data_IF_099386921314
#
_entry.id   IF_099386921314
#
_cell.length_a   1.000
_cell.length_b   1.000
_cell.length_c   1.000
_cell.angle_alpha   90.00
_cell.angle_beta   90.00
_cell.angle_gamma   90.00
#
_symmetry.space_group_name_H-M   'P 1'
#
loop_
_entity.id
_entity.type
_entity.pdbx_description
1 polymer ?
#
# COMPACT_ATOMS: atom_id res chain seq x y z
N UNK A 1 26.55 -14.35 65.81
CA UNK A 1 26.69 -12.87 65.08
C UNK A 1 27.41 -13.18 64.22
N UNK A 2 27.22 -13.91 62.98
CA UNK A 2 27.31 -14.42 61.25
C UNK A 2 26.67 -13.72 60.49
N UNK A 3 27.94 -13.00 59.32
CA UNK A 3 27.65 -12.02 58.53
C UNK A 3 26.81 -12.05 57.94
N UNK A 4 25.65 -10.69 57.14
CA UNK A 4 25.21 -10.73 56.04
C UNK A 4 25.77 -10.81 55.41
N UNK A 5 26.04 -11.73 54.54
CA UNK A 5 26.69 -11.47 52.40
C UNK A 5 25.21 -10.80 51.81
N UNK A 6 25.10 -9.80 51.73
CA UNK A 6 24.42 -9.02 50.48
C UNK A 6 25.88 -9.18 49.46
N UNK A 7 25.97 -9.54 48.20
CA UNK A 7 25.90 -9.26 46.99
C UNK A 7 25.62 -10.01 46.40
N UNK A 8 23.83 -10.17 45.74
CA UNK A 8 23.72 -10.23 44.18
C UNK A 8 23.58 -9.21 43.70
N UNK A 9 24.27 -8.36 43.37
CA UNK A 9 24.35 -7.32 41.76
C UNK A 9 23.60 -8.38 40.84
N UNK A 10 22.09 -8.56 40.57
CA UNK A 10 21.68 -8.87 39.36
C UNK A 10 21.74 -8.08 38.42
N UNK A 11 22.66 -8.18 37.46
CA UNK A 11 23.47 -7.45 36.21
C UNK A 11 22.19 -7.03 35.18
N UNK A 12 21.26 -6.27 35.33
CA UNK A 12 20.15 -5.77 34.93
C UNK A 12 20.56 -4.99 33.01
N UNK A 13 21.54 -6.03 32.42
CA UNK A 13 22.17 -5.52 31.11
C UNK A 13 21.65 -6.32 29.95
N UNK A 14 21.12 -7.56 30.24
CA UNK A 14 20.37 -8.19 28.85
C UNK A 14 19.32 -7.97 27.73
N UNK A 15 18.67 -6.59 27.75
CA UNK A 15 17.18 -6.25 27.23
C UNK A 15 17.52 -5.56 25.92
N UNK A 16 19.10 -4.61 26.44
CA UNK A 16 18.69 -3.56 25.31
C UNK A 16 19.03 -3.81 23.55
N UNK A 17 19.63 -5.07 23.48
CA UNK A 17 19.69 -5.06 21.76
C UNK A 17 18.83 -5.25 20.82
N UNK A 18 17.64 -6.04 21.36
CA UNK A 18 16.79 -6.30 20.30
C UNK A 18 16.06 -4.98 19.83
N UNK A 19 15.38 -4.23 21.08
CA UNK A 19 14.99 -3.07 21.01
C UNK A 19 15.94 -1.79 19.85
N UNK A 20 16.72 -1.82 20.09
CA UNK A 20 17.28 -1.32 19.11
C UNK A 20 17.47 -1.89 17.51
N UNK A 21 17.92 -3.17 17.61
CA UNK A 21 17.56 -3.76 15.89
C UNK A 21 15.96 -3.67 15.56
N UNK A 22 14.88 -3.62 16.37
CA UNK A 22 13.49 -3.10 15.87
C UNK A 22 13.18 -1.79 15.36
N UNK A 23 14.16 -0.74 16.32
CA UNK A 23 14.11 0.44 15.67
C UNK A 23 14.70 0.55 14.42
N UNK A 24 15.87 0.19 13.97
CA UNK A 24 16.78 0.26 13.03
C UNK A 24 15.71 -0.12 11.78
N UNK A 25 15.24 -1.65 12.06
CA UNK A 25 14.23 -2.00 10.88
C UNK A 25 13.07 -1.15 10.72
N UNK A 26 12.52 -0.08 11.77
CA UNK A 26 11.20 0.48 11.59
C UNK A 26 11.73 1.59 10.75
N UNK A 27 13.00 2.38 11.18
CA UNK A 27 13.41 3.36 10.58
C UNK A 27 13.93 3.49 9.14
N UNK A 28 14.42 2.12 9.03
CA UNK A 28 14.78 1.64 6.98
C UNK A 28 13.00 1.59 6.36
N UNK A 29 12.51 1.01 7.20
CA UNK A 29 11.43 0.86 6.48
C UNK A 29 10.63 2.79 5.83
N UNK A 30 10.52 3.04 7.38
CA UNK A 30 10.02 4.52 6.95
C UNK A 30 10.81 5.30 6.00
N UNK A 31 11.98 5.10 5.70
CA UNK A 31 12.76 6.00 4.92
C UNK A 31 12.92 5.50 3.56
N UNK A 32 12.17 4.22 3.07
CA UNK A 32 11.71 3.66 1.78
C UNK A 32 10.35 4.10 1.56
N UNK A 33 9.33 4.25 2.63
CA UNK A 33 8.26 4.75 2.30
C UNK A 33 8.20 6.46 2.07
N UNK A 34 9.24 6.96 2.67
CA UNK A 34 9.40 7.75 2.17
C UNK A 34 9.57 8.02 0.84
N UNK A 35 10.95 7.66 0.16
CA UNK A 35 11.05 7.60 -0.60
C UNK A 35 10.08 7.09 -1.90
N UNK A 36 9.23 6.12 -1.68
CA UNK A 36 8.30 5.99 -2.61
C UNK A 36 7.05 7.19 -2.12
N UNK A 37 7.03 8.13 -1.53
CA UNK A 37 5.97 9.04 -1.37
C UNK A 37 6.46 9.51 -2.09
N UNK A 38 7.88 10.52 -1.86
CA UNK A 38 8.61 11.47 -3.01
C UNK A 38 8.67 11.33 -4.34
N UNK A 39 8.61 9.85 -4.88
CA UNK A 39 8.81 9.53 -6.28
C UNK A 39 7.15 9.91 -6.94
N UNK A 40 6.22 9.22 -6.09
CA UNK A 40 4.75 9.54 -6.63
C UNK A 40 4.65 10.69 -6.79
N UNK A 41 4.75 12.03 -5.65
CA UNK A 41 4.08 13.69 -5.19
C UNK A 41 5.23 13.87 -7.09
N UNK A 42 6.65 13.84 -7.07
CA UNK A 42 7.30 14.22 -8.36
C UNK A 42 7.02 13.84 -9.87
N UNK A 43 6.55 12.24 -9.65
CA UNK A 43 5.51 12.14 -10.60
C UNK A 43 4.30 12.44 -11.13
N UNK A 44 3.74 12.67 -10.18
CA UNK A 44 2.15 13.13 -10.18
C UNK A 44 1.70 14.90 -10.48
N UNK A 45 3.11 15.50 -10.17
CA UNK A 45 3.63 16.94 -10.15
C UNK A 45 4.12 17.14 -11.71
N UNK A 46 4.85 16.45 -12.07
CA UNK A 46 4.84 16.34 -14.03
C UNK A 46 4.07 16.06 -14.86
N UNK A 47 2.82 14.93 -14.06
CA UNK A 47 1.49 14.74 -15.13
C UNK A 47 0.41 16.71 -15.14
N UNK A 48 0.22 16.68 -13.90
CA UNK A 48 0.03 17.89 -13.87
C UNK A 48 0.24 19.24 -15.00
N UNK A 49 1.58 19.12 -14.48
CA UNK A 49 2.37 20.47 -15.71
C UNK A 49 2.12 20.10 -17.37
N UNK A 50 2.40 18.80 -17.16
CA UNK A 50 2.20 18.31 -18.81
C UNK A 50 0.48 18.34 -19.03
N UNK A 51 -0.32 18.33 -17.92
CA UNK A 51 -2.04 18.48 -18.46
C UNK A 51 -2.28 20.54 -18.68
N UNK A 52 -1.41 21.07 -17.40
CA UNK A 52 -1.41 22.44 -17.55
C UNK A 52 -1.40 23.29 -18.97
N UNK A 53 -0.34 22.66 -20.05
CA UNK A 53 0.33 22.88 -21.27
C UNK A 53 -0.25 22.79 -22.31
N UNK A 54 -1.60 21.81 -22.58
CA UNK A 54 -2.23 20.95 -23.59
C UNK A 54 -3.77 21.77 -23.63
N UNK A 55 -3.83 22.71 -25.25
CA UNK A 55 -5.02 23.21 -25.17
C UNK A 55 -6.17 22.34 -25.61
N UNK A 56 -6.70 21.23 -25.50
CA UNK A 56 -7.96 19.77 -25.21
C UNK A 56 -8.72 19.92 -23.96
N UNK A 57 -9.56 20.07 -24.69
CA UNK A 57 -11.10 20.03 -23.31
C UNK A 57 -10.96 18.41 -22.97
N UNK A 58 -10.10 17.80 -23.52
CA UNK A 58 -9.89 16.64 -22.61
C UNK A 58 -9.76 16.54 -20.84
N UNK A 59 -8.87 17.89 -20.27
CA UNK A 59 -8.08 18.39 -19.47
C UNK A 59 -8.67 17.70 -18.15
N UNK A 60 -9.80 18.02 -18.14
CA UNK A 60 -10.89 18.01 -16.99
C UNK A 60 -10.92 16.56 -16.13
N UNK A 61 -10.84 15.64 -16.97
CA UNK A 61 -11.22 14.02 -16.62
C UNK A 61 -9.69 13.96 -16.10
N UNK A 62 -8.48 14.04 -16.84
CA UNK A 62 -7.10 13.89 -16.57
C UNK A 62 -6.79 14.45 -15.36
N UNK A 63 -7.38 15.71 -15.18
CA UNK A 63 -6.95 16.31 -14.48
C UNK A 63 -7.89 16.06 -12.63
N UNK A 64 -9.34 15.66 -12.66
CA UNK A 64 -9.56 15.02 -11.54
C UNK A 64 -8.95 13.58 -11.19
N UNK A 65 -8.60 12.72 -11.81
CA UNK A 65 -7.73 11.36 -12.09
C UNK A 65 -6.59 11.62 -11.42
N UNK A 66 -5.96 12.95 -11.74
CA UNK A 66 -4.73 13.12 -11.17
C UNK A 66 -4.78 13.96 -9.81
N UNK A 67 -5.79 14.66 -9.40
CA UNK A 67 -6.08 15.05 -8.55
C UNK A 67 -6.43 13.74 -7.80
N UNK A 68 -7.41 12.80 -7.88
CA UNK A 68 -7.84 11.30 -7.05
C UNK A 68 -6.58 10.93 -6.75
N UNK A 69 -5.54 10.72 -7.59
CA UNK A 69 -4.21 9.84 -7.67
C UNK A 69 -3.90 10.53 -6.24
N UNK A 70 -3.57 12.00 -6.26
CA UNK A 70 -3.01 12.86 -5.22
C UNK A 70 -4.09 12.45 -3.82
N UNK A 71 -4.53 12.43 -3.59
CA UNK A 71 -5.51 12.28 -2.08
C UNK A 71 -5.54 10.71 -1.95
N UNK A 72 -5.40 9.47 -3.18
CA UNK A 72 -4.98 8.34 -2.40
C UNK A 72 -3.45 8.08 -2.15
N UNK A 73 -2.67 8.71 -2.77
CA UNK A 73 -0.50 8.67 -1.96
C UNK A 73 -1.07 9.87 -0.63
N UNK A 74 -1.69 10.57 -0.54
CA UNK A 74 -1.56 11.36 0.90
C UNK A 74 -1.81 9.87 2.06
N UNK A 75 -3.18 9.69 1.54
CA UNK A 75 -3.70 8.58 2.55
C UNK A 75 -2.55 7.40 2.71
N UNK A 76 -1.91 7.23 2.03
CA UNK A 76 -1.34 5.95 1.47
C UNK A 76 0.24 6.20 2.86
N UNK A 77 0.72 7.66 2.46
CA UNK A 77 1.55 8.17 3.23
C UNK A 77 1.36 8.27 5.05
N UNK A 78 0.12 8.63 5.00
CA UNK A 78 -0.66 8.91 6.60
C UNK A 78 -0.85 7.11 6.87
N UNK A 79 -1.21 6.12 6.63
CA UNK A 79 -1.58 5.16 7.11
C UNK A 79 -0.33 4.36 7.47
N UNK A 80 0.83 4.73 6.93
CA UNK A 80 2.36 4.13 7.14
C UNK A 80 2.58 2.38 6.75
N UNK A 81 1.28 1.81 5.88
CA UNK A 81 1.42 0.20 5.58
C UNK A 81 2.67 -0.22 5.15
N UNK A 82 3.04 -1.65 5.40
CA UNK A 82 4.29 -1.91 5.36
C UNK A 82 4.91 -2.26 3.73
N UNK A 83 3.77 -2.65 3.17
CA UNK A 83 3.69 -2.96 1.47
C UNK A 83 4.25 -1.78 0.62
N UNK A 84 3.58 -0.21 1.35
CA UNK A 84 3.99 0.59 0.86
C UNK A 84 5.65 0.78 0.13
N UNK A 85 6.61 0.31 1.34
CA UNK A 85 8.20 0.68 1.40
C UNK A 85 8.27 -0.27 0.09
N UNK A 86 7.65 -0.67 -0.60
CA UNK A 86 8.29 -1.86 -1.63
C UNK A 86 7.64 -1.78 -2.89
N UNK A 87 6.35 -0.92 -3.02
CA UNK A 87 5.58 -0.30 -4.13
C UNK A 87 6.31 -0.35 -5.62
N UNK A 88 7.53 0.35 -5.83
CA UNK A 88 7.96 0.39 -6.52
C UNK A 88 8.32 -0.99 -7.28
N UNK A 89 9.43 -1.63 -6.30
CA UNK A 89 10.11 -2.58 -6.85
C UNK A 89 9.34 -4.06 -6.98
N UNK A 90 7.44 -3.88 -6.24
CA UNK A 90 6.78 -4.87 -6.89
C UNK A 90 6.42 -4.42 -8.07
N UNK A 91 5.88 -3.22 -8.18
CA UNK A 91 5.68 -2.93 -10.00
C UNK A 91 6.65 -3.35 -11.02
N UNK A 92 7.77 -3.19 -10.72
CA UNK A 92 9.07 -3.66 -11.40
C UNK A 92 8.73 -5.26 -11.54
N UNK A 93 8.53 -5.93 -10.48
CA UNK A 93 8.87 -7.32 -10.47
C UNK A 93 7.77 -7.87 -11.19
N UNK A 94 6.31 -7.08 -11.21
CA UNK A 94 5.47 -7.05 -11.65
C UNK A 94 5.28 -7.05 -13.60
N UNK A 95 5.99 -6.37 -13.90
CA UNK A 95 6.40 -5.43 -14.96
C UNK A 95 7.14 -7.00 -15.68
N UNK A 96 8.40 -7.39 -14.78
CA UNK A 96 9.36 -8.30 -15.41
C UNK A 96 8.87 -9.78 -15.26
N UNK A 97 7.94 -10.23 -14.97
CA UNK A 97 7.63 -11.44 -14.70
C UNK A 97 5.72 -11.74 -14.45
N UNK A 98 5.60 -12.90 -15.82
CA UNK A 98 4.18 -13.20 -15.64
C UNK A 98 3.79 -13.98 -14.37
N UNK A 99 4.34 -14.16 -13.58
CA UNK A 99 3.95 -14.85 -12.51
C UNK A 99 4.81 -14.54 -11.04
N UNK A 100 4.01 -13.60 -9.75
CA UNK A 100 4.98 -13.25 -8.98
C UNK A 100 4.49 -13.74 -7.35
N UNK A 101 4.99 -14.45 -6.96
CA UNK A 101 4.36 -14.79 -5.46
C UNK A 101 5.00 -13.83 -4.49
N UNK A 102 3.88 -13.33 -4.18
CA UNK A 102 4.19 -11.90 -3.09
C UNK A 102 3.73 -12.57 -1.27
N UNK A 103 4.95 -12.72 -0.61
CA UNK A 103 4.80 -13.36 0.95
C UNK A 103 5.00 -11.57 2.12
N UNK A 104 4.01 -11.87 2.53
CA UNK A 104 3.71 -10.43 3.41
C UNK A 104 2.99 -11.04 4.51
N UNK A 105 2.90 -10.32 5.99
CA UNK A 105 2.52 -10.53 6.92
C UNK A 105 0.96 -9.84 6.84
N UNK A 106 -0.06 -10.67 7.52
CA UNK A 106 -0.86 -10.02 7.80
C UNK A 106 -0.67 -8.36 8.19
N UNK A 107 -2.20 -7.74 8.20
CA UNK A 107 -1.96 -6.02 8.01
C UNK A 107 -1.11 -5.40 7.49
N UNK A 108 -0.13 -5.75 6.35
CA UNK A 108 0.80 -5.27 5.48
C UNK A 108 0.25 -4.45 4.85
N UNK A 109 -1.25 -5.03 4.22
CA UNK A 109 -2.26 -3.76 2.81
C UNK A 109 -2.30 -4.62 1.74
N UNK A 110 -1.36 -5.92 1.95
CA UNK A 110 -1.35 -6.32 0.55
C UNK A 110 -2.24 -6.74 0.19
N UNK A 111 -3.73 -6.96 0.40
CA UNK A 111 -5.00 -7.52 -0.19
C UNK A 111 -5.59 -6.16 -0.97
N UNK A 112 -5.53 -5.13 -0.21
CA UNK A 112 -6.37 -3.37 -0.47
C UNK A 112 -5.18 -2.84 -1.35
N UNK A 113 -4.29 -2.76 -0.76
CA UNK A 113 -3.17 -1.40 -1.91
C UNK A 113 -2.92 -2.49 -2.88
N UNK A 114 -2.29 -3.76 -3.52
CA UNK A 114 -1.63 -4.07 -4.62
C UNK A 114 -2.58 -3.95 -5.86
N UNK A 115 -3.70 -4.07 -5.64
CA UNK A 115 -4.85 -3.62 -6.67
C UNK A 115 -4.82 -2.39 -7.35
N UNK A 116 -5.18 -1.63 -6.43
CA UNK A 116 -4.97 -0.21 -6.41
C UNK A 116 -2.90 0.55 -7.21
N UNK A 117 -2.25 -0.15 -6.49
CA UNK A 117 -1.08 0.30 -7.74
C UNK A 117 -1.45 -0.13 -8.76
N UNK A 118 -1.65 -1.25 -9.38
CA UNK A 118 -1.41 -2.06 -10.82
C UNK A 118 -2.54 -0.97 -11.21
N UNK A 119 -4.09 -0.54 -10.72
CA UNK A 119 -4.46 0.42 -11.10
C UNK A 119 -3.78 1.91 -11.57
N UNK A 120 -3.11 2.13 -10.66
CA UNK A 120 -2.70 3.44 -10.66
C UNK A 120 -1.49 3.56 -11.57
N UNK A 121 -0.82 2.35 -11.73
CA UNK A 121 0.29 2.33 -13.26
C UNK A 121 -0.25 1.69 -14.17
N UNK A 122 -1.74 1.76 -14.78
CA UNK A 122 -1.71 1.69 -15.73
C UNK A 122 -2.39 0.40 -16.50
N UNK A 123 -2.15 -0.67 -15.87
CA UNK A 123 -2.57 -1.80 -15.73
C UNK A 123 -4.10 -2.51 -16.19
N UNK A 124 -4.88 -1.56 -15.79
CA UNK A 124 -6.31 -1.63 -15.99
C UNK A 124 -6.66 -0.71 -17.02
N UNK A 125 -5.59 -0.37 -17.57
CA UNK A 125 -6.67 0.65 -18.64
C UNK A 125 -7.34 0.38 -19.75
N UNK A 126 -7.11 -1.16 -20.04
CA UNK A 126 -7.90 -1.83 -21.42
C UNK A 126 -7.84 -3.59 -20.88
N UNK A 127 -7.82 -3.26 -19.44
CA UNK A 127 -8.04 -4.68 -18.70
C UNK A 127 -8.55 -4.81 -17.43
N UNK A 128 -8.88 -5.78 -16.99
CA UNK A 128 -9.43 -5.51 -15.41
C UNK A 128 -8.51 -6.61 -14.87
N UNK A 129 -8.45 -5.80 -13.53
CA UNK A 129 -7.79 -6.83 -12.15
C UNK A 129 -8.73 -6.90 -11.30
N UNK A 130 -8.34 -8.53 -11.58
CA UNK A 130 -9.12 -9.46 -10.69
C UNK A 130 -8.58 -10.04 -9.64
N UNK A 131 -8.86 -10.02 -8.01
CA UNK A 131 -8.66 -10.22 -7.27
C UNK A 131 -9.37 -11.16 -6.48
N UNK A 132 -9.20 -12.70 -6.53
CA UNK A 132 -9.93 -13.36 -5.33
C UNK A 132 -9.60 -13.85 -3.97
N UNK A 133 -10.59 -14.05 -3.80
CA UNK A 133 -10.67 -14.54 -2.19
C UNK A 133 -12.02 -15.60 -1.77
N UNK A 134 -11.22 -16.51 -1.08
CA UNK A 134 -12.20 -17.87 -0.87
C UNK A 134 -13.15 -18.14 -0.45
N UNK A 135 -13.61 -17.03 0.42
CA UNK A 135 -14.99 -16.53 1.29
C UNK A 135 -15.80 -15.52 0.74
N UNK A 136 -17.03 -15.76 0.48
CA UNK A 136 -17.80 -14.44 -0.36
C UNK A 136 -17.48 -13.46 0.56
N UNK A 137 -17.64 -13.14 2.25
CA UNK A 137 -17.93 -12.16 3.14
C UNK A 137 -16.04 -11.42 2.62
N UNK A 138 -15.05 -11.94 2.87
CA UNK A 138 -13.83 -11.74 2.78
C UNK A 138 -13.75 -10.84 1.62
N UNK A 139 -14.71 -11.51 -0.06
CA UNK A 139 -14.67 -10.63 -0.98
C UNK A 139 -15.13 -9.16 -0.88
N UNK A 140 -16.92 -9.39 -0.63
CA UNK A 140 -17.45 -8.19 -0.16
C UNK A 140 -16.84 -7.00 0.88
N UNK A 141 -15.94 -7.17 1.97
CA UNK A 141 -15.47 -7.03 3.02
C UNK A 141 -14.66 -5.87 2.08
N UNK A 142 -13.37 -6.62 1.25
CA UNK A 142 -11.99 -6.32 0.78
C UNK A 142 -12.74 -5.34 -0.32
N UNK A 143 -13.59 -5.50 -1.55
CA UNK A 143 -14.40 -4.72 -2.17
C UNK A 143 -14.52 -3.37 -1.72
N UNK A 144 -15.52 -3.61 -1.40
CA UNK A 144 -15.71 -1.81 -0.03
C UNK A 144 -14.38 -1.30 0.64
N UNK A 145 -13.70 -1.74 0.98
CA UNK A 145 -12.87 -0.83 1.89
C UNK A 145 -11.75 -0.83 0.48
N UNK A 146 -11.18 -1.37 -0.81
CA UNK A 146 -10.80 -0.61 -1.83
C UNK A 146 -11.37 0.51 -2.33
N UNK A 147 -12.86 0.30 -2.95
CA UNK A 147 -13.94 2.07 -2.83
C UNK A 147 -13.62 2.38 -2.07
N UNK A 148 -13.51 2.26 -0.96
CA UNK A 148 -13.85 4.15 0.28
C UNK A 148 -11.70 4.21 -0.21
N UNK A 149 -10.85 3.41 -0.37
CA UNK A 149 -9.27 4.00 -0.31
C UNK A 149 -9.03 4.38 -1.27
N UNK A 150 -9.66 4.13 -2.94
CA UNK A 150 -9.47 4.22 -3.98
C UNK A 150 -10.63 5.86 -4.47
N UNK A 151 -11.34 6.06 -3.48
CA UNK A 151 -12.33 7.28 -3.69
C UNK A 151 -13.48 6.89 -4.25
N UNK A 152 -14.11 6.08 -5.11
CA UNK A 152 -15.51 5.70 -5.80
C UNK A 152 -16.69 5.05 -5.00
N UNK A 153 -17.49 4.54 -5.39
CA UNK A 153 -17.83 4.07 -5.01
C UNK A 153 -18.03 2.64 -5.26
N UNK A 154 -18.86 1.49 -4.56
CA UNK A 154 -18.73 -0.04 -4.74
C UNK A 154 -19.85 -0.09 -6.08
N UNK A 155 -19.53 -0.58 -7.01
CA UNK A 155 -19.59 -1.13 -8.33
C UNK A 155 -19.86 0.24 -9.57
N UNK A 156 -18.99 1.13 -8.98
CA UNK A 156 -18.32 1.88 -9.96
C UNK A 156 -16.90 1.11 -11.02
N UNK A 157 -15.74 1.92 -10.51
CA UNK A 157 -14.71 1.35 -10.59
C UNK A 157 -14.08 0.03 -10.01
N UNK A 158 -14.52 -0.28 -8.57
CA UNK A 158 -14.17 -1.17 -7.46
C UNK A 158 -15.51 -2.23 -7.58
N UNK A 159 -15.90 -3.54 -7.67
CA UNK A 159 -16.77 -4.50 -7.62
C UNK A 159 -16.35 -5.26 -6.70
N UNK A 160 -17.65 -6.21 -6.55
CA UNK A 160 -17.13 -7.85 -6.22
C UNK A 160 -18.46 -8.71 -6.99
N UNK A 161 -17.75 -10.15 -7.80
CA UNK A 161 -18.34 -10.62 -8.55
C UNK A 161 -18.79 -12.09 -7.77
N UNK A 162 -20.17 -12.72 -7.11
CA UNK A 162 -20.02 -13.65 -6.51
C UNK A 162 -20.81 -14.47 -7.20
N UNK A 163 -20.24 -15.87 -7.21
CA UNK A 163 -21.81 -17.04 -7.79
C UNK A 163 -23.07 -16.69 -6.92
N UNK A 164 -23.73 -16.73 -7.78
CA UNK A 164 -25.89 -16.66 -7.54
C UNK A 164 -25.97 -18.10 -7.37
N UNK A 165 -25.99 -18.54 -5.98
CA UNK A 165 -27.02 -19.55 -5.87
C UNK A 165 -28.26 -20.00 -6.82
N UNK A 166 -28.27 -20.53 -7.84
CA UNK A 166 -29.84 -20.47 -8.88
C UNK A 166 -30.18 -22.13 -7.94
N UNK A 167 -31.31 -21.36 -7.10
CA UNK A 167 -32.68 -21.84 -6.78
C UNK A 167 -33.09 -23.28 -7.74
#
# INVERSE_FOLDING_TARGET
MTDYDEDDSDQSDDEEPILDIVKQDTMKELELQKNEFRLAIVSLTNKFYSINTSEENDNYNELRHTHQQLQRELKRWEIHLPIYSKRTEIIELIRKNQILILKADTGSGKSTQMVQYLCDEGFADEKQILCTQPRKLAACSLAARVAEEYGCRVGEEVGTKLESESD
#
